data_IF_918243929337
#
_entry.id   IF_918243929337
#
_cell.length_a   1.000
_cell.length_b   1.000
_cell.length_c   1.000
_cell.angle_alpha   90.00
_cell.angle_beta   90.00
_cell.angle_gamma   90.00
#
_symmetry.space_group_name_H-M   'P 1'
#
loop_
_entity.id
_entity.type
_entity.pdbx_description
1 polymer ?
#
# COMPACT_ATOMS: atom_id res chain seq x y z
N UNK A 1 -29.07 1.02 23.09
CA UNK A 1 -27.86 1.65 21.36
C UNK A 1 -27.01 2.39 22.03
N UNK A 2 -25.78 1.78 22.54
CA UNK A 2 -24.58 3.17 22.50
C UNK A 2 -23.72 2.71 21.44
N UNK A 3 -23.22 2.93 20.49
CA UNK A 3 -22.03 2.95 19.53
C UNK A 3 -20.95 2.99 20.09
N UNK A 4 -19.78 1.93 20.52
CA UNK A 4 -18.64 2.45 20.82
C UNK A 4 -17.59 2.48 19.52
N UNK A 5 -16.79 3.66 19.16
CA UNK A 5 -16.06 3.76 18.42
C UNK A 5 -14.71 2.75 18.74
N UNK A 6 -13.96 2.36 17.85
CA UNK A 6 -12.70 0.92 17.88
C UNK A 6 -11.59 1.94 17.80
N UNK A 7 -11.86 3.17 17.24
CA UNK A 7 -10.74 3.52 17.08
C UNK A 7 -10.11 4.76 17.50
N UNK A 8 -9.69 4.47 18.98
CA UNK A 8 -9.20 5.50 20.13
C UNK A 8 -7.19 5.75 19.62
N UNK A 9 -7.22 7.05 18.86
CA UNK A 9 -5.79 7.11 18.65
C UNK A 9 -4.87 7.74 19.91
N UNK A 10 -4.12 6.90 20.05
CA UNK A 10 -2.86 7.44 20.75
C UNK A 10 -2.00 8.27 20.63
N UNK A 11 -1.84 9.35 21.85
CA UNK A 11 -0.80 10.26 21.17
C UNK A 11 0.38 9.76 21.48
N UNK A 12 1.38 10.41 20.85
CA UNK A 12 3.37 10.26 20.69
C UNK A 12 3.49 11.70 21.65
N UNK A 13 4.18 10.68 22.54
CA UNK A 13 5.20 12.04 23.09
C UNK A 13 6.08 12.91 22.53
N UNK A 14 6.10 14.20 22.77
CA UNK A 14 7.05 15.11 22.28
C UNK A 14 8.45 14.67 22.96
N UNK A 15 9.27 15.07 22.31
CA UNK A 15 10.58 15.29 22.89
C UNK A 15 11.46 16.42 22.30
N UNK A 16 11.93 17.73 23.00
CA UNK A 16 12.18 19.10 22.46
C UNK A 16 13.50 19.19 23.15
N UNK A 17 14.36 19.78 22.86
CA UNK A 17 15.98 20.04 21.71
C UNK A 17 17.04 20.64 22.33
N UNK A 18 18.16 20.34 21.70
CA UNK A 18 19.74 20.97 21.64
C UNK A 18 20.87 20.57 21.31
N UNK A 19 21.44 20.63 21.05
CA UNK A 19 23.39 20.00 21.01
C UNK A 19 24.27 19.83 21.96
N UNK A 20 25.62 19.97 21.79
CA UNK A 20 26.22 20.39 20.40
C UNK A 20 27.33 19.70 19.80
N UNK A 21 27.99 20.36 18.64
CA UNK A 21 28.75 19.62 17.72
C UNK A 21 29.94 18.91 18.41
N UNK A 22 30.68 18.23 17.83
CA UNK A 22 32.32 17.94 17.69
C UNK A 22 31.95 16.24 16.37
N UNK A 23 32.61 16.50 15.19
CA UNK A 23 33.63 17.17 14.51
C UNK A 23 34.81 16.48 13.86
N UNK A 24 34.65 16.03 12.97
CA UNK A 24 35.74 15.52 11.82
C UNK A 24 35.71 14.47 10.53
N UNK A 25 36.04 15.46 9.54
CA UNK A 25 36.34 14.45 8.37
C UNK A 25 35.86 13.90 7.10
N UNK A 26 35.85 13.82 6.06
CA UNK A 26 36.53 15.47 4.84
C UNK A 26 36.04 15.09 3.46
N UNK A 27 35.88 16.16 2.97
CA UNK A 27 36.38 16.86 1.67
C UNK A 27 35.31 15.91 0.16
N UNK A 28 34.40 17.09 -0.11
CA UNK A 28 34.33 17.50 -1.63
C UNK A 28 33.19 16.88 -2.19
N UNK A 29 32.01 17.75 -3.07
CA UNK A 29 32.68 19.42 -3.48
C UNK A 29 31.91 19.27 -4.78
N UNK A 30 31.08 20.39 -5.02
CA UNK A 30 30.36 20.89 -6.17
C UNK A 30 29.69 20.32 -6.78
N UNK A 31 28.75 21.07 -7.92
CA UNK A 31 28.07 21.05 -9.20
C UNK A 31 26.55 20.07 -8.92
N UNK A 32 25.60 21.24 -8.73
CA UNK A 32 24.29 20.89 -9.55
C UNK A 32 25.11 21.25 -11.06
N UNK A 33 25.23 19.95 -11.58
CA UNK A 33 24.95 19.56 -13.07
C UNK A 33 23.43 18.72 -13.47
N UNK A 34 22.80 19.89 -13.22
CA UNK A 34 21.45 19.11 -14.12
C UNK A 34 21.81 18.71 -15.43
N UNK A 35 21.52 17.54 -15.37
CA UNK A 35 21.58 16.73 -16.74
C UNK A 35 20.56 17.59 -17.87
N UNK A 36 20.90 18.16 -18.40
CA UNK A 36 19.92 18.41 -19.40
C UNK A 36 18.39 17.67 -20.08
N UNK A 37 18.84 16.02 -20.28
CA UNK A 37 17.90 15.17 -20.45
C UNK A 37 17.24 15.31 -19.25
N UNK A 38 17.46 15.60 -17.92
CA UNK A 38 16.33 15.10 -17.02
C UNK A 38 15.47 16.75 -16.71
N UNK A 39 16.27 17.55 -17.25
CA UNK A 39 15.19 19.41 -17.37
C UNK A 39 14.48 19.05 -18.40
N UNK A 40 14.94 18.40 -19.20
CA UNK A 40 13.62 18.35 -20.75
C UNK A 40 12.29 17.23 -20.14
N UNK A 41 12.96 15.93 -18.94
CA UNK A 41 11.78 14.86 -18.48
C UNK A 41 10.97 15.51 -17.56
N UNK A 42 11.52 16.43 -16.69
CA UNK A 42 10.53 16.93 -15.59
C UNK A 42 10.07 18.35 -16.10
N UNK A 43 10.29 19.04 -17.21
CA UNK A 43 9.57 19.86 -17.90
C UNK A 43 8.27 18.98 -18.94
N UNK A 44 8.61 17.87 -19.33
CA UNK A 44 7.78 17.31 -19.79
C UNK A 44 6.33 16.80 -18.89
N UNK A 45 6.94 16.38 -18.08
CA UNK A 45 5.98 15.65 -16.85
C UNK A 45 5.68 17.00 -16.06
N UNK A 46 5.58 18.35 -15.86
CA UNK A 46 5.33 19.14 -15.60
C UNK A 46 3.60 20.01 -16.76
N UNK A 47 4.37 19.73 -18.39
CA UNK A 47 3.40 20.35 -18.98
C UNK A 47 2.40 19.42 -19.13
N UNK A 48 2.13 17.69 -19.04
CA UNK A 48 1.16 16.80 -18.84
C UNK A 48 0.76 17.27 -17.71
N UNK A 49 1.00 17.63 -16.47
CA UNK A 49 0.64 17.94 -15.21
C UNK A 49 -0.86 18.50 -15.30
N UNK A 50 -0.32 19.80 -16.01
CA UNK A 50 -1.37 20.86 -16.03
C UNK A 50 -2.22 20.25 -17.14
N UNK A 51 -2.56 19.19 -17.75
CA UNK A 51 -4.12 18.87 -18.53
C UNK A 51 -4.53 17.71 -17.54
N UNK A 52 -4.01 17.49 -16.72
CA UNK A 52 -5.19 16.89 -15.78
C UNK A 52 -6.29 17.60 -14.92
N UNK A 53 -5.87 18.91 -14.99
CA UNK A 53 -6.96 19.99 -14.36
C UNK A 53 -7.73 20.55 -14.72
N UNK A 54 -7.90 20.58 -16.35
CA UNK A 54 -8.82 21.60 -17.14
C UNK A 54 -9.65 20.39 -18.25
N UNK A 55 -10.93 20.23 -17.91
CA UNK A 55 -11.89 20.18 -18.85
C UNK A 55 -11.93 19.14 -19.51
N UNK A 56 -10.54 18.31 -20.30
CA UNK A 56 -10.76 17.46 -21.30
C UNK A 56 -11.19 15.67 -21.00
N UNK A 57 -11.70 15.79 -19.46
CA UNK A 57 -12.34 14.34 -19.20
C UNK A 57 -13.72 14.42 -19.21
N UNK A 58 -14.72 15.66 -19.40
CA UNK A 58 -16.16 15.32 -19.43
C UNK A 58 -16.85 15.50 -21.26
N UNK A 59 -15.83 14.99 -21.72
CA UNK A 59 -16.54 14.98 -23.59
C UNK A 59 -16.36 13.03 -23.54
N UNK A 60 -16.08 12.18 -22.70
CA UNK A 60 -16.15 10.90 -22.88
C UNK A 60 -17.62 10.20 -22.16
N UNK A 61 -18.33 11.15 -21.36
CA UNK A 61 -19.64 11.33 -20.68
C UNK A 61 -20.95 11.21 -21.32
N UNK A 62 -20.48 12.49 -21.81
CA UNK A 62 -21.56 13.41 -23.26
C UNK A 62 -22.10 13.39 -24.30
N UNK A 63 -20.88 12.97 -24.85
CA UNK A 63 -21.03 12.83 -26.49
C UNK A 63 -21.12 14.16 -27.49
N UNK A 64 -20.91 15.67 -26.74
CA UNK A 64 -21.39 16.76 -27.49
C UNK A 64 -19.68 17.05 -28.22
N UNK A 65 -19.89 17.09 -28.95
CA UNK A 65 -18.73 18.13 -29.60
C UNK A 65 -18.53 19.51 -29.23
N UNK A 66 -17.79 20.19 -29.69
CA UNK A 66 -18.13 21.89 -29.52
C UNK A 66 -18.12 22.32 -30.95
N UNK A 67 -19.24 23.50 -30.99
CA UNK A 67 -19.17 24.06 -32.22
C UNK A 67 -18.10 24.61 -33.34
N UNK A 68 -16.61 24.33 -32.88
CA UNK A 68 -15.62 24.63 -33.79
C UNK A 68 -15.19 23.85 -34.19
N UNK A 69 -15.67 22.84 -34.02
CA UNK A 69 -14.81 22.04 -35.01
C UNK A 69 -15.79 21.48 -36.29
N UNK A 70 -16.88 22.26 -36.74
CA UNK A 70 -17.64 22.26 -37.85
C UNK A 70 -17.28 23.70 -38.81
N UNK A 71 -16.45 23.36 -39.92
CA UNK A 71 -16.52 24.30 -40.94
C UNK A 71 -15.70 23.37 -42.18
N UNK A 72 -16.57 24.03 -43.35
CA UNK A 72 -16.29 22.99 -44.67
C UNK A 72 -15.18 23.12 -45.49
N UNK A 73 -14.98 22.34 -46.62
CA UNK A 73 -13.36 22.71 -47.05
C UNK A 73 -13.83 23.63 -48.28
N UNK A 74 -12.73 24.28 -48.92
CA UNK A 74 -12.12 23.72 -50.34
C UNK A 74 -10.88 23.92 -50.78
N UNK A 75 -10.22 22.90 -51.57
CA UNK A 75 -8.82 22.94 -52.77
C UNK A 75 -8.38 23.99 -52.72
N UNK A 76 -6.72 23.37 -53.27
CA UNK A 76 -6.33 24.48 -54.06
C UNK A 76 -4.40 23.05 -54.20
N UNK A 77 -4.43 22.73 -55.23
CA UNK A 77 -2.81 22.58 -55.13
C UNK A 77 -1.83 23.57 -55.77
N UNK A 78 -0.76 23.58 -55.19
CA UNK A 78 0.34 24.02 -54.82
C UNK A 78 1.14 24.65 -53.74
N UNK A 79 2.36 23.82 -53.92
CA UNK A 79 3.50 24.06 -53.17
C UNK A 79 4.48 22.44 -52.34
N UNK A 80 5.16 22.02 -53.47
CA UNK A 80 5.70 21.23 -53.23
C UNK A 80 7.02 21.33 -53.96
N UNK A 81 7.87 22.60 -52.96
CA UNK A 81 9.16 22.82 -53.47
C UNK A 81 10.33 22.18 -53.33
N UNK A 82 10.77 21.91 -54.62
CA UNK A 82 11.84 21.11 -54.60
C UNK A 82 13.14 21.48 -54.45
N UNK A 83 13.38 20.49 -53.12
CA UNK A 83 14.61 20.37 -52.98
C UNK A 83 15.57 19.23 -53.54
N UNK A 84 16.02 19.67 -54.99
CA UNK A 84 17.57 19.37 -55.27
C UNK A 84 18.37 19.61 -54.82
N UNK A 85 19.26 18.48 -54.27
CA UNK A 85 20.81 18.82 -53.80
C UNK A 85 21.27 17.68 -54.04
N UNK A 86 22.13 17.43 -55.49
CA UNK A 86 22.83 16.59 -55.69
C UNK A 86 24.34 16.72 -55.23
N UNK A 87 25.15 15.38 -55.30
CA UNK A 87 26.29 15.19 -55.61
C UNK A 87 26.83 13.33 -56.36
N UNK A 88 27.02 14.13 -57.66
CA UNK A 88 27.72 12.66 -57.98
C UNK A 88 29.10 12.24 -58.06
N UNK A 89 28.99 11.07 -57.29
CA UNK A 89 30.42 10.62 -56.78
C UNK A 89 31.08 9.81 -58.42
N UNK A 90 32.11 10.97 -58.69
CA UNK A 90 33.44 10.57 -59.39
C UNK A 90 34.15 9.22 -59.28
N UNK A 91 33.41 7.91 -59.77
CA UNK A 91 33.89 6.60 -60.03
C UNK A 91 34.96 6.58 -60.58
N UNK A 92 36.68 6.48 -60.48
CA UNK A 92 38.07 6.41 -60.93
C UNK A 92 38.09 5.06 -61.04
N UNK A 93 37.50 4.30 -62.27
CA UNK A 93 38.28 2.99 -62.59
C UNK A 93 39.66 2.92 -62.80
N UNK A 94 40.32 2.18 -61.93
CA UNK A 94 41.87 2.00 -61.89
C UNK A 94 41.26 0.35 -62.03
N UNK A 95 42.40 -0.64 -61.85
CA UNK A 95 42.20 -2.04 -61.82
C UNK A 95 42.16 -2.88 -60.51
N UNK A 96 40.68 -3.22 -59.98
CA UNK A 96 40.35 -3.80 -58.54
C UNK A 96 40.78 -4.96 -58.32
N UNK A 97 41.24 -4.95 -57.26
CA UNK A 97 41.86 -5.76 -56.59
C UNK A 97 40.54 -6.37 -56.20
N UNK A 98 40.18 -7.86 -56.65
CA UNK A 98 38.99 -8.53 -56.20
C UNK A 98 39.10 -9.08 -55.11
N UNK A 99 40.31 -8.88 -54.79
CA UNK A 99 40.03 -9.64 -52.47
C UNK A 99 40.05 -8.21 -52.25
N UNK A 100 40.48 -7.23 -52.16
CA UNK A 100 40.38 -5.95 -51.43
C UNK A 100 38.87 -5.28 -51.97
N UNK A 101 38.10 -5.99 -52.99
CA UNK A 101 37.02 -5.26 -52.93
C UNK A 101 35.80 -6.53 -52.42
N UNK A 102 36.17 -8.11 -52.45
CA UNK A 102 35.66 -8.62 -51.38
C UNK A 102 35.79 -8.65 -49.87
N UNK A 103 37.12 -8.47 -49.84
CA UNK A 103 37.26 -7.69 -47.69
C UNK A 103 36.56 -6.47 -47.61
N UNK A 104 36.57 -5.94 -48.37
CA UNK A 104 35.72 -4.85 -47.86
C UNK A 104 34.43 -4.58 -47.83
N UNK A 105 33.46 -5.51 -48.57
CA UNK A 105 32.24 -6.33 -48.45
C UNK A 105 32.50 -6.76 -47.28
N UNK A 106 33.07 -7.78 -46.81
CA UNK A 106 33.03 -8.53 -45.89
C UNK A 106 33.24 -7.41 -44.60
N UNK A 107 33.87 -6.57 -44.43
CA UNK A 107 34.12 -5.61 -43.26
C UNK A 107 33.08 -4.83 -43.56
N UNK A 108 32.21 -4.48 -44.21
CA UNK A 108 31.08 -3.78 -44.20
C UNK A 108 29.15 -4.34 -44.11
N UNK A 109 29.90 -5.87 -44.44
CA UNK A 109 28.62 -6.97 -43.89
C UNK A 109 29.05 -7.52 -42.20
N UNK A 110 29.97 -7.10 -41.89
CA UNK A 110 30.42 -7.52 -40.49
C UNK A 110 30.40 -6.53 -39.38
N UNK A 111 29.08 -6.81 -38.62
CA UNK A 111 28.91 -5.52 -37.60
C UNK A 111 30.07 -5.43 -36.31
N UNK A 112 30.78 -4.58 -36.65
CA UNK A 112 31.66 -3.93 -35.72
C UNK A 112 31.82 -4.30 -34.24
N UNK A 113 32.29 -5.49 -33.72
CA UNK A 113 32.51 -5.95 -32.86
C UNK A 113 32.02 -5.40 -31.67
N UNK A 114 32.53 -3.85 -31.59
CA UNK A 114 31.78 -2.99 -30.45
C UNK A 114 30.50 -2.79 -30.27
N UNK A 115 29.49 -2.62 -31.05
CA UNK A 115 28.41 -2.70 -31.38
C UNK A 115 27.63 -4.31 -31.07
N UNK A 116 28.61 -5.23 -31.96
CA UNK A 116 28.02 -6.73 -30.93
C UNK A 116 28.25 -6.79 -29.26
N UNK A 117 29.68 -6.31 -28.76
CA UNK A 117 29.74 -6.02 -27.64
C UNK A 117 28.67 -5.04 -26.82
N UNK A 118 28.10 -3.91 -27.01
CA UNK A 118 27.16 -3.06 -26.93
C UNK A 118 25.85 -3.85 -26.53
N UNK A 119 25.54 -4.17 -27.89
CA UNK A 119 24.12 -5.07 -27.82
C UNK A 119 24.20 -6.12 -26.69
N UNK A 120 25.21 -6.86 -26.70
CA UNK A 120 25.26 -7.78 -25.73
C UNK A 120 25.47 -7.39 -23.88
N UNK A 121 25.85 -6.48 -24.12
CA UNK A 121 26.05 -5.61 -22.63
C UNK A 121 24.63 -4.76 -22.08
N UNK A 122 23.83 -4.64 -23.35
CA UNK A 122 22.39 -3.93 -23.34
C UNK A 122 21.20 -4.95 -22.70
N UNK A 123 21.59 -6.11 -23.46
CA UNK A 123 20.61 -7.13 -23.31
C UNK A 123 20.87 -8.04 -21.96
N UNK A 124 22.25 -7.68 -21.53
CA UNK A 124 22.52 -8.38 -19.76
C UNK A 124 21.92 -6.98 -19.07
N UNK A 125 22.09 -5.91 -19.14
CA UNK A 125 21.62 -4.87 -18.17
C UNK A 125 20.09 -5.07 -18.33
N UNK A 126 19.13 -5.14 -19.20
CA UNK A 126 17.76 -5.02 -19.41
C UNK A 126 17.27 -6.91 -18.97
N UNK A 127 17.79 -7.72 -18.96
CA UNK A 127 17.83 -8.87 -18.40
C UNK A 127 17.65 -9.26 -16.37
N UNK A 128 18.95 -8.42 -16.11
CA UNK A 128 19.19 -7.91 -14.86
C UNK A 128 17.94 -7.00 -14.72
N UNK A 129 17.54 -5.85 -14.89
CA UNK A 129 16.37 -5.22 -14.39
C UNK A 129 14.90 -6.03 -14.38
N UNK A 130 15.09 -6.84 -15.53
CA UNK A 130 13.41 -7.45 -15.49
C UNK A 130 13.72 -8.59 -14.79
N UNK A 131 14.75 -9.39 -14.23
CA UNK A 131 15.33 -10.10 -12.80
C UNK A 131 15.18 -9.24 -11.70
N UNK A 132 15.83 -8.76 -11.53
CA UNK A 132 15.14 -7.41 -10.19
C UNK A 132 13.94 -6.79 -10.20
N UNK A 133 13.31 -6.86 -10.88
CA UNK A 133 11.10 -6.42 -11.23
C UNK A 133 11.09 -7.66 -10.56
N UNK A 134 11.20 -8.92 -11.29
CA UNK A 134 10.59 -10.22 -11.04
C UNK A 134 11.01 -10.60 -9.07
N UNK A 135 11.78 -10.32 -9.20
CA UNK A 135 12.24 -10.72 -7.70
C UNK A 135 11.10 -9.89 -6.55
N UNK A 136 11.74 -8.27 -6.93
CA UNK A 136 10.64 -7.42 -5.91
C UNK A 136 9.11 -8.03 -5.59
N UNK A 137 8.47 -8.15 -6.95
CA UNK A 137 7.37 -8.52 -7.09
C UNK A 137 6.97 -9.66 -6.59
N UNK A 138 7.76 -10.58 -6.51
CA UNK A 138 7.77 -11.83 -5.81
C UNK A 138 8.00 -11.61 -4.07
N UNK A 139 8.60 -10.94 -3.81
CA UNK A 139 9.12 -10.79 -2.50
C UNK A 139 7.96 -9.85 -2.06
N UNK A 140 7.03 -9.05 -2.37
CA UNK A 140 6.17 -8.64 -2.07
C UNK A 140 4.63 -9.37 -2.05
N UNK A 141 4.63 -10.29 -2.89
CA UNK A 141 3.71 -11.16 -3.12
C UNK A 141 4.02 -12.01 -1.82
N UNK A 142 4.72 -12.86 -1.77
CA UNK A 142 4.74 -13.47 -0.49
C UNK A 142 4.60 -12.67 1.00
N UNK A 143 5.39 -11.21 1.06
CA UNK A 143 5.15 -10.53 2.05
C UNK A 143 3.65 -10.63 2.48
N UNK A 144 2.99 -10.01 1.26
CA UNK A 144 1.68 -10.23 1.42
C UNK A 144 0.68 -11.28 1.46
N UNK A 145 1.01 -12.33 0.81
CA UNK A 145 0.46 -13.95 1.52
C UNK A 145 0.83 -14.15 3.28
N UNK A 146 1.92 -13.90 3.74
CA UNK A 146 2.54 -14.29 5.03
C UNK A 146 2.11 -12.96 5.94
N UNK A 147 1.59 -12.07 5.44
CA UNK A 147 0.72 -11.07 6.24
C UNK A 147 -0.72 -11.41 6.28
N UNK A 148 -1.28 -11.84 5.49
CA UNK A 148 -2.42 -12.53 5.39
C UNK A 148 -2.77 -13.90 6.18
N UNK A 149 -2.17 -14.77 6.02
CA UNK A 149 -1.83 -15.77 7.16
C UNK A 149 -1.98 -15.37 8.45
N UNK A 150 -0.70 -14.87 8.89
CA UNK A 150 -0.31 -14.35 9.74
C UNK A 150 -1.50 -13.48 10.54
N UNK A 151 -2.18 -12.96 10.00
CA UNK A 151 -4.00 -12.29 10.50
C UNK A 151 -4.78 -13.47 10.64
N UNK A 152 -5.11 -14.41 9.63
CA UNK A 152 -5.60 -15.62 9.69
C UNK A 152 -5.83 -16.27 10.76
N UNK A 153 -3.80 -16.66 11.26
CA UNK A 153 -3.44 -17.41 12.59
C UNK A 153 -4.03 -16.59 14.19
N UNK A 154 -3.59 -14.92 13.72
CA UNK A 154 -4.21 -14.36 14.78
C UNK A 154 -5.76 -14.83 15.35
N UNK A 155 -6.45 -14.01 14.30
CA UNK A 155 -7.76 -14.46 14.45
C UNK A 155 -7.95 -15.85 15.06
N UNK A 156 -7.81 -16.74 14.53
CA UNK A 156 -8.23 -18.08 15.08
C UNK A 156 -7.81 -18.35 16.38
N UNK A 157 -6.59 -17.71 16.69
CA UNK A 157 -6.00 -17.67 18.32
C UNK A 157 -6.79 -17.24 19.20
N UNK A 158 -7.54 -15.74 18.69
CA UNK A 158 -8.32 -15.18 19.57
C UNK A 158 -9.60 -16.00 19.61
N UNK A 159 -10.06 -16.13 18.63
CA UNK A 159 -11.39 -17.34 18.56
C UNK A 159 -11.52 -17.90 19.21
N UNK A 160 -10.22 -19.12 19.11
CA UNK A 160 -9.89 -20.42 20.23
C UNK A 160 -9.80 -19.79 21.72
N UNK A 161 -9.46 -18.61 21.90
CA UNK A 161 -8.73 -18.25 23.31
C UNK A 161 -10.49 -17.65 24.27
N UNK A 162 -11.29 -17.18 23.29
CA UNK A 162 -12.34 -16.56 23.77
C UNK A 162 -13.24 -17.96 23.64
N UNK A 163 -13.43 -19.18 22.95
CA UNK A 163 -14.14 -20.09 23.03
C UNK A 163 -13.46 -20.89 24.65
N UNK A 164 -12.10 -20.91 24.57
CA UNK A 164 -11.73 -21.59 25.88
C UNK A 164 -12.06 -20.84 27.24
N UNK A 165 -11.91 -19.81 27.39
CA UNK A 165 -12.56 -18.55 28.57
C UNK A 165 -13.91 -19.08 28.67
N UNK A 166 -15.06 -18.72 27.22
CA UNK A 166 -16.52 -19.26 27.85
C UNK A 166 -16.52 -20.33 28.49
N UNK A 167 -16.01 -21.16 27.69
CA UNK A 167 -16.61 -22.32 28.62
C UNK A 167 -15.36 -22.76 30.36
N UNK A 168 -14.30 -21.86 29.83
CA UNK A 168 -14.12 -22.29 31.51
C UNK A 168 -15.26 -21.72 32.30
N UNK A 169 -15.38 -19.98 32.16
CA UNK A 169 -16.29 -19.56 32.80
C UNK A 169 -17.62 -19.98 33.28
N UNK A 170 -18.17 -21.01 32.26
CA UNK A 170 -19.33 -22.09 31.99
C UNK A 170 -18.79 -23.23 33.00
N UNK A 171 -18.12 -23.77 33.02
CA UNK A 171 -17.38 -24.98 33.92
C UNK A 171 -17.67 -24.18 35.29
N UNK A 172 -16.79 -23.20 35.60
CA UNK A 172 -16.60 -22.75 36.98
C UNK A 172 -18.10 -22.08 37.62
N UNK A 173 -19.31 -21.38 36.17
CA UNK A 173 -20.47 -21.10 36.89
C UNK A 173 -21.27 -22.24 37.23
N UNK A 174 -21.39 -23.27 36.27
CA UNK A 174 -21.58 -24.35 37.20
C UNK A 174 -21.68 -25.19 38.07
N UNK A 175 -20.09 -25.27 38.40
CA UNK A 175 -19.62 -25.86 39.61
C UNK A 175 -19.45 -25.07 40.63
N UNK A 176 -19.62 -23.51 40.58
CA UNK A 176 -20.38 -22.71 42.04
C UNK A 176 -22.23 -23.05 42.13
N UNK A 177 -22.85 -23.20 40.77
CA UNK A 177 -24.27 -23.51 41.51
C UNK A 177 -24.48 -24.94 41.54
N UNK A 178 -23.74 -26.07 41.35
CA UNK A 178 -23.91 -27.16 41.82
C UNK A 178 -23.42 -27.88 43.16
N UNK A 179 -22.05 -26.90 43.81
CA UNK A 179 -21.87 -27.02 44.76
C UNK A 179 -22.70 -26.78 45.55
N UNK A 180 -23.50 -27.48 46.18
CA UNK A 180 -24.83 -27.69 47.28
C UNK A 180 -24.47 -28.20 48.44
N UNK A 181 -23.62 -27.82 49.24
CA UNK A 181 -23.52 -27.76 50.94
C UNK A 181 -24.69 -27.29 51.31
N UNK A 182 -24.78 -28.64 52.46
CA UNK A 182 -26.00 -27.83 53.27
C UNK A 182 -25.48 -26.80 54.76
N UNK A 183 -26.48 -25.76 54.18
CA UNK A 183 -26.01 -24.48 55.17
C UNK A 183 -26.23 -23.20 53.78
N UNK A 184 -25.53 -23.43 52.77
CA UNK A 184 -25.41 -22.13 51.66
C UNK A 184 -26.60 -21.79 51.15
N UNK A 185 -27.48 -22.17 51.65
CA UNK A 185 -29.22 -22.40 50.51
C UNK A 185 -29.44 -20.51 50.59
N UNK A 186 -29.24 -19.94 51.47
CA UNK A 186 -29.90 -18.41 51.66
C UNK A 186 -28.38 -17.50 51.26
N UNK A 187 -27.03 -17.68 51.04
CA UNK A 187 -26.16 -17.71 50.30
C UNK A 187 -26.30 -17.54 49.09
N UNK A 188 -26.97 -18.52 48.36
CA UNK A 188 -27.06 -18.52 47.11
C UNK A 188 -28.35 -17.84 46.56
N UNK A 189 -29.41 -17.60 47.05
CA UNK A 189 -30.53 -16.49 47.47
C UNK A 189 -29.90 -15.59 47.18
N UNK A 190 -29.04 -14.81 47.83
CA UNK A 190 -28.44 -13.70 47.99
C UNK A 190 -27.41 -13.26 46.81
N UNK A 191 -26.85 -14.36 46.50
CA UNK A 191 -25.77 -14.01 45.11
C UNK A 191 -26.94 -13.75 43.87
N UNK A 192 -27.81 -14.42 43.96
CA UNK A 192 -29.15 -13.76 42.59
C UNK A 192 -30.02 -13.02 42.77
N UNK A 193 -29.50 -12.31 44.20
CA UNK A 193 -30.30 -10.94 44.54
C UNK A 193 -29.62 -9.71 44.18
N UNK A 194 -29.97 -8.71 43.55
CA UNK A 194 -29.61 -7.31 43.11
C UNK A 194 -29.42 -6.70 44.30
N UNK A 195 -28.68 -6.04 45.13
CA UNK A 195 -28.84 -5.25 46.09
C UNK A 195 -28.44 -3.64 45.87
N UNK A 196 -28.21 -3.79 44.58
CA UNK A 196 -27.53 -2.22 43.93
C UNK A 196 -28.79 -1.27 44.49
N UNK A 197 -28.80 -0.37 45.44
CA UNK A 197 -29.98 0.52 45.94
C UNK A 197 -30.25 1.35 44.32
N UNK A 198 -30.05 1.41 43.47
CA UNK A 198 -29.87 2.65 41.91
C UNK A 198 -30.22 1.17 41.15
N UNK A 199 -30.71 0.12 41.26
CA UNK A 199 -30.52 -0.44 40.28
C UNK A 199 -32.41 -0.99 40.51
N UNK A 200 -33.01 -0.39 41.22
CA UNK A 200 -34.17 -0.80 41.29
C UNK A 200 -35.14 0.43 40.71
N UNK A 201 -35.57 -0.28 39.36
CA UNK A 201 -36.24 0.41 38.52
C UNK A 201 -38.00 0.05 39.11
N UNK A 202 -38.33 -0.70 39.82
CA UNK A 202 -39.44 -1.50 40.74
C UNK A 202 -40.59 -0.29 40.91
N UNK A 203 -42.18 -0.66 40.81
CA UNK A 203 -42.85 0.55 41.46
C UNK A 203 -43.40 0.06 42.57
N UNK A 204 -43.27 -1.06 43.19
CA UNK A 204 -43.17 -2.33 44.12
C UNK A 204 -42.09 -1.53 45.42
N UNK A 205 -42.50 -1.36 46.73
CA UNK A 205 -41.92 -1.30 47.75
C UNK A 205 -41.18 -2.63 48.56
N UNK A 206 -39.81 -3.32 48.13
CA UNK A 206 -39.48 -4.48 47.96
C UNK A 206 -38.04 -3.82 49.54
N UNK A 207 -37.96 -2.56 49.66
CA UNK A 207 -37.02 -2.65 50.76
C UNK A 207 -37.10 -3.83 52.46
N UNK A 208 -38.42 -3.81 52.69
CA UNK A 208 -38.33 -4.80 53.61
C UNK A 208 -37.80 -6.22 52.96
N UNK A 209 -38.16 -6.87 51.97
CA UNK A 209 -37.82 -8.08 51.30
C UNK A 209 -36.00 -7.90 51.28
N UNK A 210 -35.88 -6.59 50.82
CA UNK A 210 -34.01 -6.37 50.70
C UNK A 210 -33.55 -6.55 52.06
N UNK A 211 -34.01 -5.93 52.70
CA UNK A 211 -33.41 -5.94 54.12
C UNK A 211 -33.40 -7.65 54.91
N UNK A 212 -34.67 -7.94 55.01
CA UNK A 212 -34.40 -9.44 55.44
C UNK A 212 -33.11 -10.36 55.07
N UNK A 213 -33.14 -10.38 53.51
CA UNK A 213 -32.18 -11.22 52.57
C UNK A 213 -30.76 -10.76 53.48
N UNK A 214 -30.62 -9.41 53.16
CA UNK A 214 -29.05 -8.72 53.71
C UNK A 214 -28.85 -9.35 55.22
N UNK A 215 -29.71 -9.08 56.26
CA UNK A 215 -29.99 -10.25 57.76
C UNK A 215 -29.13 -11.36 57.06
N UNK A 216 -30.36 -12.27 56.78
CA UNK A 216 -29.75 -13.38 56.32
C UNK A 216 -28.32 -13.85 55.62
N UNK A 217 -27.75 -12.70 54.86
CA UNK A 217 -26.41 -13.09 54.34
C UNK A 217 -25.14 -12.54 54.96
N UNK A 218 -25.87 -11.61 56.55
CA UNK A 218 -25.21 -10.96 57.32
C UNK A 218 -24.61 -12.02 58.59
N UNK A 219 -25.87 -12.54 58.62
CA UNK A 219 -25.92 -13.76 59.80
C UNK A 219 -26.85 -14.62 59.64
N UNK A 220 -26.00 -15.66 58.75
CA UNK A 220 -26.71 -17.20 58.86
C UNK A 220 -27.24 -17.68 59.70
N UNK A 221 -28.56 -18.32 59.56
CA UNK A 221 -28.51 -19.10 60.27
C UNK A 221 -28.17 -20.62 60.98
N UNK A 222 -27.94 -20.20 62.20
CA UNK A 222 -27.02 -20.94 63.22
C UNK A 222 -27.77 -22.45 62.70
N UNK A 223 -27.25 -23.37 62.41
CA UNK A 223 -27.71 -25.00 62.37
C UNK A 223 -27.37 -24.86 64.00
#
# INVERSE_FOLDING_TARGET
>A
MAEVDPFGAAAAPASAPGGPAVGNGVASGGSSEEDPAAAFLAQQESEIAGIENDEGFSILDTGSVPASLQGEPPGGPDAIDAVMNGEYYQESNGPTDSYAAISQVDRLQSEPESIRKWREEQMERLEVLDANSRKQEAEWKEKAIKELEEWYARQDEQLQKTKVNNRAAEEAFVNDVEETSPGTEWERVARLCDFNPKSSKQAKDVSRMRSVLISLKQAPLVH
#
